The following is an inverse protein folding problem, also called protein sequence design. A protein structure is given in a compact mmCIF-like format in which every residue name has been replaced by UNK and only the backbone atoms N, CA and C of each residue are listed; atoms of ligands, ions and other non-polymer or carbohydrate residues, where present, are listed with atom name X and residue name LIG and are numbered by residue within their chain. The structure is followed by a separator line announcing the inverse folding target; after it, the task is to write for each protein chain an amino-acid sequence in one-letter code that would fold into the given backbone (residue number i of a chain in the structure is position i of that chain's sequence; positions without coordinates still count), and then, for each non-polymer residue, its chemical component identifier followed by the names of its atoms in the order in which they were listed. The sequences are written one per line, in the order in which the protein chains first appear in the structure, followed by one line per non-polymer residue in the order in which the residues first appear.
data_IF_143925295088
#
_entry.id   IF_143925295088
#
_cell.length_a   1.000
_cell.length_b   1.000
_cell.length_c   1.000
_cell.angle_alpha   90.00
_cell.angle_beta   90.00
_cell.angle_gamma   90.00
#
_symmetry.space_group_name_H-M   'P 1'
#
loop_
_entity.id
_entity.type
_entity.pdbx_description
1 polymer ?
#
# COMPACT_ATOMS: atom_id res chain seq x y z
N UNK A 1 51.49 -65.51 64.48
CA UNK A 1 52.10 -65.58 63.75
C UNK A 1 51.03 -65.28 62.29
N UNK A 2 50.74 -64.34 62.03
CA UNK A 2 49.64 -63.73 60.69
C UNK A 2 49.76 -64.90 59.30
N UNK A 3 49.17 -66.20 59.76
CA UNK A 3 49.27 -66.97 58.89
C UNK A 3 48.18 -66.20 57.35
N UNK A 4 49.11 -65.56 56.37
CA UNK A 4 48.05 -65.27 55.28
C UNK A 4 48.16 -66.81 54.62
N UNK A 5 46.66 -67.16 54.68
CA UNK A 5 45.93 -68.06 54.25
C UNK A 5 45.04 -67.84 52.71
N UNK A 6 45.15 -68.47 51.60
CA UNK A 6 44.88 -68.44 50.37
C UNK A 6 43.18 -68.31 50.48
N UNK A 7 42.42 -67.78 51.90
CA UNK A 7 41.01 -67.27 51.97
C UNK A 7 41.15 -66.12 52.04
N UNK A 8 42.47 -64.65 51.94
CA UNK A 8 42.17 -63.40 52.45
C UNK A 8 42.49 -63.32 50.60
N UNK A 9 43.59 -63.62 49.81
CA UNK A 9 43.65 -63.97 48.41
C UNK A 9 42.11 -63.78 47.58
N UNK A 10 41.44 -65.13 48.34
CA UNK A 10 39.92 -65.04 47.81
C UNK A 10 38.64 -64.34 47.78
N UNK A 11 39.40 -63.42 49.22
CA UNK A 11 38.48 -62.41 49.75
C UNK A 11 38.45 -60.97 48.94
N UNK A 12 39.96 -60.78 48.32
CA UNK A 12 40.72 -59.90 47.68
C UNK A 12 40.09 -59.27 46.46
N UNK A 13 39.91 -60.85 45.59
CA UNK A 13 39.35 -61.30 44.53
C UNK A 13 38.03 -60.54 44.55
N UNK A 14 37.32 -61.05 45.68
CA UNK A 14 35.62 -61.22 45.81
C UNK A 14 35.04 -59.45 45.49
N UNK A 15 36.27 -58.78 47.34
CA UNK A 15 36.33 -57.36 46.50
C UNK A 15 36.27 -56.80 45.10
N UNK A 16 37.17 -57.24 44.76
CA UNK A 16 37.58 -56.44 43.16
C UNK A 16 36.44 -56.97 42.52
N UNK A 17 35.75 -58.25 41.88
CA UNK A 17 34.50 -58.49 41.39
C UNK A 17 33.54 -57.45 41.73
N UNK A 18 33.33 -57.66 43.19
CA UNK A 18 32.27 -56.48 43.52
C UNK A 18 32.03 -55.03 43.02
N UNK A 19 33.57 -54.59 43.13
CA UNK A 19 33.83 -53.17 42.82
C UNK A 19 33.47 -53.47 40.93
N UNK A 20 34.21 -53.91 40.25
CA UNK A 20 33.74 -53.98 39.01
C UNK A 20 32.31 -53.89 38.97
N UNK A 21 31.60 -54.83 39.31
CA UNK A 21 29.99 -55.13 39.01
C UNK A 21 29.22 -53.71 39.16
N UNK A 22 29.84 -53.65 40.76
CA UNK A 22 29.16 -52.04 40.99
C UNK A 22 29.50 -50.82 40.31
N UNK A 23 30.48 -50.94 40.17
CA UNK A 23 30.63 -49.81 39.24
C UNK A 23 30.33 -50.01 37.26
N UNK A 24 30.17 -51.53 37.01
CA UNK A 24 29.51 -51.51 35.77
C UNK A 24 27.51 -51.44 35.65
N UNK A 25 26.82 -51.84 36.86
CA UNK A 25 25.76 -52.01 37.45
C UNK A 25 25.01 -50.32 38.08
N UNK A 26 26.38 -49.96 38.63
CA UNK A 26 25.45 -48.43 39.44
C UNK A 26 25.99 -47.07 39.10
N UNK A 27 27.43 -46.94 39.18
CA UNK A 27 28.47 -45.78 38.56
C UNK A 27 27.79 -45.24 37.35
N UNK A 28 28.50 -46.02 36.36
CA UNK A 28 27.73 -45.78 34.99
C UNK A 28 26.17 -45.36 34.78
N UNK A 29 25.21 -45.74 35.04
CA UNK A 29 24.01 -45.54 34.84
C UNK A 29 23.71 -44.16 35.65
N UNK A 30 23.92 -44.58 37.06
CA UNK A 30 23.99 -43.08 37.37
C UNK A 30 24.44 -41.74 36.88
N UNK A 31 25.62 -41.75 36.94
CA UNK A 31 26.12 -40.29 35.92
C UNK A 31 25.98 -40.57 34.37
N UNK A 32 25.28 -41.03 33.96
CA UNK A 32 24.45 -41.00 32.50
C UNK A 32 23.14 -40.44 32.68
N UNK A 33 21.72 -40.89 34.00
CA UNK A 33 20.75 -39.98 34.28
C UNK A 33 21.54 -38.77 34.80
N UNK A 34 22.31 -38.36 35.63
CA UNK A 34 22.98 -37.36 35.93
C UNK A 34 22.88 -36.22 34.43
N UNK A 35 24.15 -36.23 33.86
CA UNK A 35 24.53 -35.76 32.69
C UNK A 35 23.28 -35.63 31.80
N UNK A 36 22.17 -36.84 31.34
CA UNK A 36 21.07 -36.19 30.84
C UNK A 36 19.80 -35.39 31.21
N UNK A 37 20.30 -35.15 32.46
CA UNK A 37 19.30 -34.36 33.26
C UNK A 37 19.53 -33.27 33.34
N UNK A 38 21.38 -33.16 33.22
CA UNK A 38 21.92 -31.68 32.69
C UNK A 38 21.79 -31.07 31.45
N UNK A 39 21.83 -32.23 30.94
CA UNK A 39 21.58 -31.57 29.17
C UNK A 39 20.42 -31.50 28.63
N UNK A 40 19.20 -32.08 29.37
CA UNK A 40 17.82 -31.87 29.54
C UNK A 40 17.48 -29.96 29.82
N UNK A 41 17.79 -30.04 30.79
CA UNK A 41 17.60 -28.64 31.78
C UNK A 41 18.23 -27.43 31.11
N UNK A 42 19.62 -27.71 30.60
CA UNK A 42 20.38 -26.72 29.32
C UNK A 42 20.01 -26.59 28.44
N UNK A 43 19.17 -27.72 27.14
CA UNK A 43 18.61 -28.05 26.34
C UNK A 43 16.94 -27.22 26.21
N UNK A 44 16.26 -27.30 27.60
CA UNK A 44 15.07 -26.38 28.00
C UNK A 44 15.09 -25.17 27.98
N UNK A 45 16.78 -24.77 29.09
CA UNK A 45 16.61 -23.29 29.08
C UNK A 45 17.14 -22.66 27.65
N UNK A 46 17.83 -23.32 26.85
CA UNK A 46 18.02 -22.37 25.31
C UNK A 46 17.21 -22.41 24.46
N UNK A 47 15.86 -23.10 24.43
CA UNK A 47 14.82 -23.58 24.04
C UNK A 47 13.90 -22.32 23.97
N UNK A 48 13.61 -22.32 25.25
CA UNK A 48 13.17 -21.03 25.94
C UNK A 48 13.20 -19.77 25.36
N UNK A 49 15.14 -19.48 25.66
CA UNK A 49 15.49 -18.13 25.25
C UNK A 49 15.76 -18.24 23.60
N UNK A 50 15.55 -19.17 22.44
CA UNK A 50 15.11 -19.16 21.53
C UNK A 50 13.82 -18.78 21.07
N UNK A 51 13.07 -19.47 21.96
CA UNK A 51 11.65 -18.89 21.49
C UNK A 51 11.26 -17.71 21.76
N UNK A 52 11.65 -17.08 22.85
CA UNK A 52 11.72 -15.20 23.29
C UNK A 52 12.23 -14.69 22.25
N UNK A 53 13.36 -15.25 22.13
CA UNK A 53 14.30 -14.31 20.98
C UNK A 53 13.30 -14.45 19.70
N UNK A 54 12.90 -15.01 18.97
CA UNK A 54 12.38 -15.67 17.94
C UNK A 54 10.62 -14.87 17.73
N UNK A 55 10.16 -14.64 19.25
CA UNK A 55 8.86 -14.26 19.68
C UNK A 55 9.17 -12.64 19.46
N UNK A 56 10.07 -12.07 19.82
CA UNK A 56 10.69 -10.66 19.94
C UNK A 56 10.79 -10.10 18.47
N UNK A 57 11.93 -11.29 17.65
CA UNK A 57 12.15 -10.67 16.27
C UNK A 57 10.50 -10.77 15.53
N UNK A 58 9.98 -12.30 15.43
CA UNK A 58 8.62 -11.96 14.64
C UNK A 58 7.64 -10.86 15.18
N UNK A 59 7.75 -10.27 16.33
CA UNK A 59 6.79 -9.06 16.74
C UNK A 59 7.55 -7.63 16.17
N UNK A 60 8.74 -7.55 16.00
CA UNK A 60 9.65 -6.60 15.36
C UNK A 60 8.84 -6.33 14.29
N UNK A 61 9.31 -7.88 13.38
CA UNK A 61 8.81 -7.64 11.87
C UNK A 61 7.61 -7.12 11.27
N UNK A 62 6.85 -7.80 12.71
CA UNK A 62 4.66 -7.63 11.89
C UNK A 62 4.93 -5.81 12.39
N UNK A 63 5.60 -5.33 13.18
CA UNK A 63 5.27 -3.81 13.71
C UNK A 63 5.85 -3.24 12.31
N UNK A 64 7.16 -3.65 11.68
CA UNK A 64 7.98 -2.91 10.67
C UNK A 64 7.01 -3.25 9.68
N UNK A 65 6.62 -4.17 8.99
CA UNK A 65 5.91 -4.68 7.95
C UNK A 65 4.21 -3.70 8.33
N UNK A 66 3.73 -3.70 9.16
CA UNK A 66 2.47 -2.83 9.51
C UNK A 66 2.63 -1.22 9.23
N UNK A 67 3.83 -0.87 9.96
CA UNK A 67 4.61 0.58 9.73
C UNK A 67 5.11 0.79 8.20
N UNK A 68 5.76 0.25 7.31
CA UNK A 68 5.53 -0.07 6.19
C UNK A 68 4.46 0.19 5.09
N UNK A 69 3.55 -0.67 5.61
CA UNK A 69 2.26 -0.89 4.87
C UNK A 69 1.20 0.90 5.05
N UNK A 70 1.19 0.80 6.33
CA UNK A 70 0.42 2.18 6.63
C UNK A 70 0.86 3.07 5.52
N UNK A 71 2.56 3.32 5.68
CA UNK A 71 3.08 4.63 5.21
C UNK A 71 3.09 3.89 3.40
N UNK A 72 2.84 3.66 2.77
CA UNK A 72 2.79 2.54 1.45
C UNK A 72 1.27 3.28 0.78
N UNK A 73 0.16 2.69 1.71
CA UNK A 73 -1.04 3.21 1.77
C UNK A 73 -1.61 4.31 1.79
N UNK A 74 -0.86 5.72 2.63
CA UNK A 74 -0.77 6.95 2.93
C UNK A 74 -0.42 7.66 1.96
N UNK A 75 1.18 7.11 1.03
CA UNK A 75 1.79 7.44 -0.21
C UNK A 75 0.04 7.36 -1.03
N UNK A 76 -0.18 6.05 -1.20
CA UNK A 76 -1.00 6.03 -2.17
C UNK A 76 -2.29 6.85 -2.36
N UNK A 77 -2.64 6.97 -1.42
CA UNK A 77 -3.77 8.15 -0.83
C UNK A 77 -3.79 9.31 -1.25
N UNK A 78 -2.75 9.74 -0.56
CA UNK A 78 -1.52 11.27 -1.04
C UNK A 78 -1.54 11.25 -2.58
N UNK A 79 -0.89 10.59 -3.26
CA UNK A 79 -1.13 10.01 -4.58
C UNK A 79 -2.43 10.15 -5.52
N UNK A 80 -3.48 9.59 -5.47
CA UNK A 80 -4.28 9.28 -5.89
C UNK A 80 -5.33 10.77 -5.49
N UNK A 81 -4.94 11.76 -4.24
CA UNK A 81 -5.69 12.99 -4.08
C UNK A 81 -5.12 13.75 -4.98
N UNK A 82 -3.63 13.89 -5.11
CA UNK A 82 -3.36 15.06 -6.22
C UNK A 82 -3.64 14.32 -7.85
N UNK A 83 -3.71 13.21 -7.82
CA UNK A 83 -3.86 13.02 -9.50
C UNK A 83 -5.48 13.63 -9.43
N UNK A 84 -5.91 13.16 -8.37
CA UNK A 84 -7.39 13.90 -8.76
C UNK A 84 -7.82 15.48 -9.07
N UNK A 85 -6.93 16.34 -7.79
CA UNK A 85 -7.11 16.96 -7.87
C UNK A 85 -6.44 17.82 -9.56
N UNK A 86 -5.09 17.13 -9.75
CA UNK A 86 -4.65 17.63 -11.04
C UNK A 86 -5.69 17.85 -12.05
N UNK A 87 -6.18 16.18 -12.34
CA UNK A 87 -7.14 15.85 -13.39
C UNK A 87 -8.91 17.11 -13.11
N UNK A 88 -9.33 17.15 -11.85
CA UNK A 88 -10.43 17.94 -11.77
C UNK A 88 -10.06 19.71 -12.10
N UNK A 89 -8.78 19.58 -12.06
CA UNK A 89 -8.42 21.08 -12.58
C UNK A 89 -8.12 21.61 -13.95
N UNK A 90 -7.71 20.46 -14.72
CA UNK A 90 -7.86 20.19 -15.84
C UNK A 90 -9.03 20.11 -16.35
N UNK A 91 -9.85 19.16 -16.14
CA UNK A 91 -10.89 19.62 -16.74
C UNK A 91 -12.17 20.58 -16.29
N UNK A 92 -11.63 21.41 -15.26
CA UNK A 92 -12.17 22.61 -15.08
C UNK A 92 -11.94 23.76 -16.06
N UNK A 93 -10.59 23.74 -16.10
CA UNK A 93 -9.58 24.60 -16.89
C UNK A 93 -10.50 24.14 -18.55
N UNK A 94 -10.45 23.15 -19.37
CA UNK A 94 -10.80 22.39 -20.35
C UNK A 94 -12.39 23.29 -20.73
N UNK A 95 -13.68 23.07 -19.84
CA UNK A 95 -14.69 23.38 -19.56
C UNK A 95 -14.79 25.26 -20.07
N UNK A 96 -13.93 25.54 -19.32
CA UNK A 96 -13.94 27.44 -19.13
C UNK A 96 -13.60 27.66 -20.55
N UNK A 97 -12.22 26.69 -21.16
CA UNK A 97 -12.28 27.31 -22.83
C UNK A 97 -13.52 26.77 -23.62
N UNK A 98 -13.60 25.91 -23.43
CA UNK A 98 -15.00 25.87 -24.16
C UNK A 98 -16.26 26.48 -23.85
N UNK A 99 -16.33 27.19 -22.70
CA UNK A 99 -17.50 27.96 -22.38
C UNK A 99 -17.28 29.36 -23.30
N UNK A 100 -15.57 29.79 -23.15
CA UNK A 100 -15.29 31.17 -23.43
C UNK A 100 -15.41 30.98 -24.74
N UNK A 101 -14.90 30.22 -25.79
CA UNK A 101 -14.85 29.43 -27.24
C UNK A 101 -16.61 29.97 -27.65
N UNK A 102 -17.60 28.72 -26.99
CA UNK A 102 -18.97 29.16 -27.19
C UNK A 102 -19.43 30.56 -27.58
N UNK A 103 -19.43 30.95 -26.13
CA UNK A 103 -19.45 32.46 -25.70
C UNK A 103 -18.51 33.68 -27.11
N UNK A 104 -17.87 33.55 -27.60
CA UNK A 104 -17.31 34.37 -28.70
C UNK A 104 -17.92 34.05 -30.02
N UNK A 105 -17.86 32.33 -30.30
CA UNK A 105 -18.88 32.10 -31.46
C UNK A 105 -20.17 32.84 -31.41
N UNK A 106 -20.93 32.83 -30.40
CA UNK A 106 -22.35 33.35 -30.22
C UNK A 106 -22.63 34.71 -30.23
N UNK A 107 -21.01 35.18 -30.13
CA UNK A 107 -21.32 37.07 -30.04
C UNK A 107 -21.22 36.89 -31.65
N UNK A 108 -19.95 36.66 -32.58
CA UNK A 108 -20.03 36.51 -33.21
C UNK A 108 -21.04 36.32 -34.10
N UNK A 109 -22.19 35.50 -34.38
CA UNK A 109 -23.17 34.95 -34.69
C UNK A 109 -24.27 36.00 -34.66
N UNK A 110 -24.33 36.60 -33.12
CA UNK A 110 -25.07 37.75 -33.11
C UNK A 110 -24.92 38.94 -33.78
N UNK A 111 -23.57 39.36 -33.80
CA UNK A 111 -22.99 40.04 -34.76
C UNK A 111 -23.03 40.14 -36.49
N UNK A 112 -23.61 39.42 -36.55
CA UNK A 112 -23.65 38.50 -38.57
C UNK A 112 -25.21 38.60 -38.44
N UNK A 113 -25.83 38.30 -37.58
CA UNK A 113 -27.34 38.27 -37.66
C UNK A 113 -27.68 39.74 -37.52
N UNK A 114 -26.76 41.06 -36.79
CA UNK A 114 -27.22 42.25 -36.44
C UNK A 114 -26.76 43.10 -38.25
N UNK A 115 -25.99 42.64 -38.57
CA UNK A 115 -25.13 43.64 -39.85
C UNK A 115 -26.65 42.77 -41.19
N UNK A 116 -26.82 41.75 -40.98
CA UNK A 116 -28.08 40.99 -41.88
C UNK A 116 -29.33 41.90 -41.74
N UNK A 117 -29.85 41.93 -40.31
CA UNK A 117 -30.86 42.91 -40.28
C UNK A 117 -31.01 44.37 -40.66
N UNK A 118 -29.65 44.60 -40.35
CA UNK A 118 -29.61 46.38 -40.70
C UNK A 118 -29.32 46.30 -42.52
N UNK A 119 -28.88 45.22 -43.37
CA UNK A 119 -28.97 45.62 -44.71
C UNK A 119 -30.54 44.75 -44.78
N UNK A 120 -31.23 44.25 -44.87
CA UNK A 120 -32.24 44.51 -44.27
C UNK A 120 -33.75 45.03 -44.63
N UNK A 121 -32.84 46.10 -43.20
CA UNK A 121 -34.03 46.88 -42.97
C UNK A 121 -33.49 47.99 -44.06
N UNK A 122 -32.21 48.52 -44.29
CA UNK A 122 -32.16 49.26 -45.24
C UNK A 122 -32.63 49.23 -46.85
N UNK A 123 -32.68 47.68 -47.23
CA UNK A 123 -33.26 47.07 -48.53
C UNK A 123 -34.68 47.63 -48.17
N UNK A 124 -35.76 47.49 -47.27
CA UNK A 124 -36.66 47.55 -47.12
C UNK A 124 -37.42 48.95 -47.16
N UNK A 125 -36.52 49.92 -46.30
CA UNK A 125 -36.70 50.73 -46.16
C UNK A 125 -36.29 52.02 -47.67
N UNK A 126 -35.43 51.43 -48.15
CA UNK A 126 -35.15 51.86 -49.86
C UNK A 126 -37.21 51.42 -50.54
N UNK A 127 -37.39 50.36 -50.59
CA UNK A 127 -38.62 49.66 -51.57
C UNK A 127 -39.55 50.63 -50.60
N UNK A 128 -39.67 51.03 -49.38
CA UNK A 128 -40.85 51.77 -48.51
C UNK A 128 -40.93 53.22 -49.20
N UNK A 129 -39.55 53.45 -49.27
CA UNK A 129 -39.32 55.28 -50.04
C UNK A 129 -39.69 55.68 -50.94
N UNK A 130 -39.77 54.35 -52.36
CA UNK A 130 -40.17 54.05 -53.10
C UNK A 130 -41.68 54.12 -53.72
N UNK A 131 -42.09 53.15 -52.73
CA UNK A 131 -43.67 52.97 -52.51
C UNK A 131 -44.25 54.06 -52.04
N UNK A 132 -43.97 54.71 -51.13
CA UNK A 132 -44.09 56.14 -50.82
C UNK A 132 -44.17 57.08 -51.98
N UNK A 133 -43.11 57.26 -52.65
CA UNK A 133 -42.60 58.39 -53.87
C UNK A 133 -44.03 57.97 -55.03
N UNK A 134 -43.76 57.01 -55.57
CA UNK A 134 -44.94 56.32 -56.07
C UNK A 134 -46.56 56.66 -56.01
N UNK A 135 -46.83 56.59 -54.36
CA UNK A 135 -48.11 57.16 -53.95
C UNK A 135 -48.48 58.08 -54.11
N UNK A 136 -47.58 59.53 -53.76
CA UNK A 136 -47.55 60.72 -53.65
C UNK A 136 -47.39 61.49 -54.58
N UNK A 137 -46.54 60.92 -55.82
CA UNK A 137 -45.83 61.39 -57.36
C UNK A 137 -47.46 61.23 -58.13
N UNK A 138 -48.53 60.10 -57.64
CA UNK A 138 -49.32 59.78 -58.14
C UNK A 138 -49.26 58.50 -59.84
N UNK A 139 -48.05 58.70 -59.65
CA UNK A 139 -47.19 57.84 -61.27
C UNK A 139 -46.87 56.40 -60.69
N UNK A 140 -46.37 55.62 -61.02
CA UNK A 140 -46.03 54.63 -60.44
C UNK A 140 -44.48 54.57 -61.54
N UNK A 141 -43.26 54.44 -60.57
CA UNK A 141 -41.94 54.56 -61.71
C UNK A 141 -41.79 53.08 -61.76
N UNK A 142 -42.19 52.25 -62.31
CA UNK A 142 -41.40 51.04 -62.76
C UNK A 142 -40.24 51.25 -63.13
N UNK A 143 -38.99 50.88 -62.76
CA UNK A 143 -37.34 50.24 -62.78
C UNK A 143 -36.66 49.58 -62.68
#
# INVERSE_FOLDING_TARGET
MITIDITLVIHIINMIVLMVVLNAILYKPVLGILAKREETMESLGKDVEQFEQNARRRQAEVDKKMREASSRAKKALDSARAEAQAAGAEKLAAIRQEADTAKEKQLAEIRAQIESARKTLQEKTSEFATEMAGKILGRSLEA
#
